data_IF_277133531228
#
_entry.id   IF_277133531228
#
_cell.length_a   1.000
_cell.length_b   1.000
_cell.length_c   1.000
_cell.angle_alpha   90.00
_cell.angle_beta   90.00
_cell.angle_gamma   90.00
#
_symmetry.space_group_name_H-M   'P 1'
#
loop_
_entity.id
_entity.type
_entity.pdbx_description
1 polymer ?
#
# COMPACT_ATOMS: atom_id res chain seq x y z
N UNK A 1 2.45 5.47 17.77
CA UNK A 1 1.14 5.23 18.10
C UNK A 1 0.98 4.82 16.83
N UNK A 2 -0.04 3.69 16.50
CA UNK A 2 -0.88 3.59 15.23
C UNK A 2 -1.93 3.87 14.65
N UNK A 3 -2.46 5.41 15.24
CA UNK A 3 -3.65 5.62 14.89
C UNK A 3 -3.26 7.20 14.94
N UNK A 4 -2.84 8.13 14.36
CA UNK A 4 -2.92 9.78 14.33
C UNK A 4 -4.32 9.86 13.23
N UNK A 5 -3.87 11.46 13.10
CA UNK A 5 -4.97 12.46 11.91
C UNK A 5 -4.26 12.56 10.99
N UNK A 6 -2.84 12.57 10.93
CA UNK A 6 -2.04 13.03 9.96
C UNK A 6 -2.03 11.86 8.52
N UNK A 7 -2.27 12.56 7.39
CA UNK A 7 -2.60 11.97 6.13
C UNK A 7 -2.01 10.59 5.61
N UNK A 8 -0.63 10.25 6.46
CA UNK A 8 0.19 8.74 6.16
C UNK A 8 -0.76 7.86 7.08
N UNK A 9 -1.33 7.98 7.54
CA UNK A 9 -2.39 7.27 8.71
C UNK A 9 -3.58 7.33 8.28
N UNK A 10 -4.74 8.88 8.06
CA UNK A 10 -5.43 8.71 8.01
C UNK A 10 -5.44 8.92 6.67
N UNK A 11 -7.02 7.73 5.51
CA UNK A 11 -6.66 7.46 4.29
C UNK A 11 -5.83 6.93 3.76
N UNK A 12 -4.81 6.31 4.38
CA UNK A 12 -3.93 5.67 3.84
C UNK A 12 -4.85 3.74 3.36
N UNK A 13 -6.34 3.72 3.62
CA UNK A 13 -7.01 2.79 2.59
C UNK A 13 -7.68 3.16 2.68
N UNK A 14 -8.69 4.09 1.60
CA UNK A 14 -10.19 4.25 1.07
C UNK A 14 -10.70 3.63 -0.16
N UNK A 15 -11.81 4.26 -0.21
CA UNK A 15 -12.87 3.64 -1.27
C UNK A 15 -13.19 5.04 -2.17
N UNK A 16 -13.52 4.46 -3.00
CA UNK A 16 -14.15 5.51 -4.26
C UNK A 16 -15.26 4.77 -4.93
N UNK A 17 -15.67 5.91 -3.84
CA UNK A 17 -17.57 6.03 -4.47
C UNK A 17 -18.21 6.58 -6.12
N UNK A 18 -18.92 6.52 -6.81
CA UNK A 18 -19.60 7.43 -7.39
C UNK A 18 -21.50 7.01 -6.88
N UNK A 19 -21.55 8.41 -5.81
CA UNK A 19 -22.47 8.33 -5.96
C UNK A 19 -24.18 9.16 -6.44
N UNK A 20 -24.85 8.70 -6.59
CA UNK A 20 -25.91 9.95 -7.02
C UNK A 20 -26.66 11.11 -6.13
N UNK A 21 -26.37 11.09 -4.88
CA UNK A 21 -26.37 11.74 -4.10
C UNK A 21 -25.48 11.01 -2.48
N UNK A 22 -24.49 12.51 -1.68
CA UNK A 22 -23.71 12.30 -0.94
C UNK A 22 -24.75 11.85 0.50
N UNK A 23 -24.94 10.66 0.68
CA UNK A 23 -25.97 10.07 1.91
C UNK A 23 -25.96 8.67 1.74
N UNK A 24 -25.85 8.49 3.49
CA UNK A 24 -25.76 7.23 3.99
C UNK A 24 -26.60 5.87 3.25
N UNK A 25 -27.76 6.56 2.66
CA UNK A 25 -28.91 5.60 1.70
C UNK A 25 -27.57 4.99 0.56
N UNK A 26 -27.69 6.13 0.02
CA UNK A 26 -26.71 6.18 -1.52
C UNK A 26 -25.19 5.12 -1.26
N UNK A 27 -24.57 5.38 -0.23
CA UNK A 27 -23.62 4.74 0.07
C UNK A 27 -23.53 3.04 0.57
N UNK A 28 -24.86 2.88 1.27
CA UNK A 28 -25.37 1.42 1.36
C UNK A 28 -25.54 0.56 -0.02
N UNK A 29 -26.30 1.27 -0.44
CA UNK A 29 -26.63 0.91 -1.93
C UNK A 29 -25.54 0.87 -2.90
N UNK A 30 -24.64 1.33 -2.96
CA UNK A 30 -23.19 1.25 -3.42
C UNK A 30 -22.64 0.07 -3.18
N UNK A 31 -22.26 -0.21 -1.96
CA UNK A 31 -21.45 -1.48 -1.15
C UNK A 31 -22.44 -2.48 -1.71
N UNK A 32 -23.66 -2.45 -1.56
CA UNK A 32 -24.85 -3.91 -2.09
C UNK A 32 -24.73 -4.24 -3.60
N UNK A 33 -24.11 -3.03 -4.13
CA UNK A 33 -24.34 -2.92 -5.88
C UNK A 33 -26.09 -2.78 -6.44
N UNK A 34 -26.58 -2.22 -5.62
CA UNK A 34 -28.05 -2.01 -5.80
C UNK A 34 -28.10 -0.67 -6.30
N UNK A 35 -28.74 -0.34 -7.22
CA UNK A 35 -29.37 1.09 -7.98
C UNK A 35 -28.18 1.30 -8.64
N UNK A 36 -28.44 3.16 -9.08
CA UNK A 36 -27.14 3.36 -9.58
C UNK A 36 -26.22 3.79 -9.11
N UNK A 37 -25.95 4.12 -7.48
CA UNK A 37 -24.51 4.57 -6.64
C UNK A 37 -23.13 3.13 -6.93
N UNK A 38 -21.89 3.32 -7.25
CA UNK A 38 -21.40 2.16 -7.46
C UNK A 38 -19.85 2.78 -6.81
N UNK A 39 -19.47 1.65 -5.69
CA UNK A 39 -18.08 1.69 -5.75
C UNK A 39 -17.06 1.01 -6.50
N UNK A 40 -16.54 2.07 -7.03
CA UNK A 40 -15.77 2.26 -8.75
C UNK A 40 -14.23 1.37 -8.35
N UNK A 41 -13.73 1.94 -7.12
CA UNK A 41 -12.62 0.85 -6.64
C UNK A 41 -11.84 1.42 -4.99
N UNK A 42 -10.96 0.20 -4.30
CA UNK A 42 -10.58 0.41 -3.36
C UNK A 42 -9.09 1.40 -3.49
N UNK A 43 -8.74 1.73 -2.59
CA UNK A 43 -7.22 2.24 -2.93
C UNK A 43 -6.94 1.63 -1.48
N UNK A 44 -5.79 0.82 -1.63
CA UNK A 44 -5.14 -0.15 -0.75
C UNK A 44 -3.51 0.09 -0.57
N UNK A 45 -3.14 -0.28 0.55
CA UNK A 45 -1.33 -0.31 0.72
C UNK A 45 -1.32 -2.03 0.25
N UNK A 46 0.60 -2.13 0.07
CA UNK A 46 0.70 -3.40 -0.39
C UNK A 46 0.64 -4.09 0.63
N UNK A 47 -0.26 -5.47 0.67
CA UNK A 47 -0.19 -6.36 1.80
C UNK A 47 0.91 -6.82 2.83
N UNK A 48 2.12 -6.99 1.62
CA UNK A 48 3.20 -7.36 1.84
C UNK A 48 3.99 -6.45 2.63
N UNK A 49 3.97 -4.77 2.47
CA UNK A 49 4.27 -4.23 3.87
C UNK A 49 3.98 -4.50 4.55
N UNK A 50 2.68 -5.46 5.23
CA UNK A 50 2.70 -5.99 6.43
C UNK A 50 3.42 -6.36 7.75
N UNK A 51 3.33 -6.18 8.58
CA UNK A 51 4.55 -6.99 10.28
C UNK A 51 4.31 -8.52 9.40
N UNK A 52 3.17 -9.02 9.78
CA UNK A 52 3.31 -10.47 9.67
C UNK A 52 2.84 -11.33 8.31
N UNK A 53 3.25 -10.91 7.15
CA UNK A 53 3.12 -10.82 5.97
C UNK A 53 2.97 -12.01 5.91
N UNK A 54 4.37 -12.14 5.65
CA UNK A 54 5.03 -14.11 5.35
C UNK A 54 5.34 -14.55 7.10
N UNK A 55 5.18 -15.70 6.80
CA UNK A 55 5.84 -16.39 8.11
C UNK A 55 7.36 -16.13 8.22
N UNK A 56 8.13 -16.16 9.53
CA UNK A 56 9.12 -15.52 10.15
C UNK A 56 9.43 -15.96 11.39
N UNK A 57 11.04 -15.38 11.70
CA UNK A 57 11.77 -15.36 12.92
C UNK A 57 12.22 -14.66 12.88
N UNK A 58 12.17 -13.51 13.44
CA UNK A 58 12.96 -11.84 13.45
C UNK A 58 14.32 -11.82 14.17
N UNK A 59 14.34 -12.94 15.38
CA UNK A 59 15.97 -12.98 15.57
C UNK A 59 17.04 -13.97 14.63
N UNK A 60 16.70 -14.41 14.16
CA UNK A 60 17.53 -15.41 13.19
C UNK A 60 17.12 -14.60 11.13
N UNK A 61 16.42 -13.12 11.37
CA UNK A 61 16.55 -12.76 9.70
C UNK A 61 15.52 -13.74 8.62
N UNK A 62 14.72 -14.43 9.39
CA UNK A 62 14.34 -15.57 7.93
C UNK A 62 13.16 -15.47 8.18
N UNK A 63 12.89 -15.15 6.52
CA UNK A 63 11.01 -15.59 6.39
C UNK A 63 11.06 -16.14 5.45
N UNK A 64 10.08 -17.18 5.24
CA UNK A 64 9.32 -18.17 4.17
C UNK A 64 8.12 -17.76 3.41
N UNK A 65 7.69 -17.59 1.93
CA UNK A 65 6.98 -17.41 1.77
C UNK A 65 5.72 -18.53 1.80
N UNK A 66 4.16 -18.55 1.61
CA UNK A 66 3.31 -19.70 1.92
C UNK A 66 4.28 -20.88 1.09
N UNK A 67 4.37 -20.58 -0.01
CA UNK A 67 5.11 -22.05 -0.89
C UNK A 67 6.63 -22.49 -0.26
N UNK A 68 6.81 -21.74 0.49
CA UNK A 68 8.04 -22.08 1.21
C UNK A 68 7.99 -22.86 2.58
N UNK A 69 7.08 -22.35 3.13
CA UNK A 69 6.69 -23.02 4.62
C UNK A 69 5.96 -24.30 4.12
N UNK A 70 5.41 -24.85 3.39
CA UNK A 70 4.93 -25.80 2.64
C UNK A 70 5.44 -26.46 2.15
N UNK A 71 6.85 -26.29 1.56
CA UNK A 71 7.88 -27.41 1.46
C UNK A 71 9.29 -27.64 2.63
N UNK A 72 9.59 -26.75 3.30
CA UNK A 72 10.26 -27.00 4.18
C UNK A 72 9.88 -26.82 5.85
N UNK A 73 8.59 -26.64 5.76
CA UNK A 73 7.92 -26.65 7.44
C UNK A 73 8.06 -25.74 7.74
N UNK A 74 7.78 -25.55 9.02
CA UNK A 74 7.22 -24.14 10.25
C UNK A 74 8.63 -24.11 10.89
N UNK A 75 9.76 -24.89 10.98
CA UNK A 75 10.67 -24.35 11.45
C UNK A 75 11.67 -23.60 11.14
N UNK A 76 12.60 -22.65 11.95
CA UNK A 76 13.43 -21.59 11.46
C UNK A 76 15.00 -22.66 11.12
N UNK A 77 15.76 -22.85 9.84
CA UNK A 77 16.79 -23.64 9.37
C UNK A 77 18.05 -22.90 10.51
N UNK A 78 18.17 -21.77 10.76
CA UNK A 78 18.56 -21.65 12.24
C UNK A 78 18.74 -21.86 13.55
N UNK A 79 17.70 -22.02 13.92
CA UNK A 79 17.36 -22.11 15.25
C UNK A 79 16.56 -23.11 15.46
N UNK A 80 15.78 -23.87 15.07
CA UNK A 80 14.79 -25.00 15.10
C UNK A 80 13.69 -24.11 15.90
N UNK A 81 13.44 -23.39 16.01
CA UNK A 81 12.27 -22.74 17.16
C UNK A 81 11.39 -22.52 15.37
N UNK A 82 9.81 -22.41 15.97
CA UNK A 82 9.13 -22.21 15.36
C UNK A 82 8.90 -20.60 14.81
N UNK A 83 8.63 -20.63 13.45
CA UNK A 83 7.80 -19.46 12.60
C UNK A 83 6.54 -19.06 12.93
N UNK A 84 6.85 -17.70 13.31
CA UNK A 84 5.52 -16.88 13.65
C UNK A 84 4.76 -17.25 12.30
N UNK A 85 3.40 -17.46 12.41
CA UNK A 85 2.79 -17.87 11.23
C UNK A 85 1.82 -16.59 10.45
N UNK A 86 2.24 -16.37 8.98
CA UNK A 86 2.14 -15.28 8.53
C UNK A 86 1.35 -15.15 8.08
N UNK A 87 -0.28 -13.52 7.78
CA UNK A 87 -1.45 -13.57 7.00
C UNK A 87 -1.73 -14.59 5.85
N UNK A 88 -0.25 -14.09 4.95
CA UNK A 88 -0.35 -15.54 3.63
C UNK A 88 -0.34 -16.49 3.38
N UNK A 89 -0.06 -17.36 4.31
CA UNK A 89 0.27 -18.61 4.91
C UNK A 89 -1.28 -18.68 5.76
N UNK A 90 -2.07 -18.17 5.94
CA UNK A 90 -3.21 -18.59 6.58
C UNK A 90 -4.16 -18.54 5.38
N UNK A 91 -4.19 -17.32 4.53
CA UNK A 91 -4.81 -17.12 2.97
C UNK A 91 -4.84 -18.38 2.34
N UNK A 92 -3.99 -19.02 1.76
CA UNK A 92 -3.50 -20.21 1.14
C UNK A 92 -3.91 -21.20 2.00
N UNK A 93 -4.14 -21.67 2.92
CA UNK A 93 -4.59 -22.52 3.50
C UNK A 93 -5.57 -22.72 3.99
N UNK A 94 -7.10 -21.67 3.61
CA UNK A 94 -8.27 -21.67 3.27
C UNK A 94 -8.73 -21.35 1.93
N UNK A 95 -7.57 -21.00 1.04
CA UNK A 95 -7.91 -20.93 -0.58
C UNK A 95 -8.59 -21.91 -0.90
N UNK A 96 -9.98 -21.85 -1.84
CA UNK A 96 -10.52 -22.37 -2.25
C UNK A 96 -10.09 -21.87 -3.92
N UNK A 97 -9.70 -21.59 -4.05
CA UNK A 97 -9.23 -20.94 -4.99
C UNK A 97 -7.73 -20.55 -5.67
N UNK A 98 -7.46 -20.63 -7.27
CA UNK A 98 -6.05 -20.18 -7.28
C UNK A 98 -5.61 -18.52 -6.84
N UNK A 99 -4.33 -18.52 -6.54
CA UNK A 99 -3.80 -17.33 -6.41
C UNK A 99 -3.83 -16.08 -8.44
N UNK A 100 -4.58 -15.27 -7.76
CA UNK A 100 -5.08 -13.90 -8.53
C UNK A 100 -6.58 -14.37 -9.32
N UNK A 101 -7.12 -15.49 -8.63
CA UNK A 101 -8.60 -15.46 -8.92
C UNK A 101 -9.61 -14.33 -8.68
N UNK A 102 -10.23 -13.64 -9.64
CA UNK A 102 -11.12 -12.42 -9.67
C UNK A 102 -12.77 -12.67 -9.49
N UNK A 103 -13.43 -12.39 -8.62
CA UNK A 103 -15.06 -12.99 -8.53
C UNK A 103 -15.62 -11.83 -9.58
N UNK A 104 -16.47 -12.12 -10.45
CA UNK A 104 -17.57 -11.44 -11.20
C UNK A 104 -17.76 -10.02 -10.40
N UNK A 105 -17.38 -9.00 -10.99
CA UNK A 105 -17.98 -7.63 -10.69
C UNK A 105 -17.45 -7.32 -9.67
N UNK A 106 -16.10 -8.10 -8.98
CA UNK A 106 -15.41 -7.58 -8.07
C UNK A 106 -15.16 -5.87 -8.21
N UNK A 107 -15.01 -5.38 -6.94
CA UNK A 107 -14.34 -3.61 -7.70
C UNK A 107 -13.32 -3.56 -7.86
N UNK A 108 -12.53 -2.80 -8.57
CA UNK A 108 -11.03 -2.24 -8.25
C UNK A 108 -10.50 -2.10 -7.47
N UNK A 109 -8.80 -2.27 -7.16
CA UNK A 109 -7.95 -1.38 -6.59
C UNK A 109 -6.76 -1.23 -7.05
N UNK A 110 -6.83 0.18 -6.06
CA UNK A 110 -4.88 0.06 -6.44
C UNK A 110 -3.94 0.77 -5.59
N UNK A 111 -2.92 0.38 -5.86
CA UNK A 111 -2.02 0.10 -4.99
C UNK A 111 -1.20 1.84 -4.49
N UNK A 112 -1.83 2.17 -3.55
CA UNK A 112 -0.93 3.57 -3.40
C UNK A 112 -0.54 3.83 -2.26
N UNK A 113 0.43 4.40 -1.86
CA UNK A 113 1.62 5.26 -0.64
C UNK A 113 1.41 6.53 -0.34
N UNK A 114 1.08 6.59 1.06
CA UNK A 114 0.95 8.23 1.37
C UNK A 114 2.11 8.35 0.52
N UNK A 115 1.79 10.03 0.13
CA UNK A 115 2.09 10.89 -0.69
C UNK A 115 3.64 11.41 0.13
N UNK A 116 3.53 11.67 1.34
CA UNK A 116 4.89 12.16 2.49
C UNK A 116 6.03 10.90 2.19
N UNK A 117 4.98 9.54 2.46
CA UNK A 117 6.47 8.34 1.78
C UNK A 117 7.00 8.37 0.78
N UNK A 118 6.45 9.06 0.06
CA UNK A 118 6.94 8.35 -1.52
C UNK A 118 7.76 10.11 -2.25
N UNK A 119 7.82 11.10 -1.35
CA UNK A 119 8.44 12.29 -1.29
C UNK A 119 9.82 11.85 -0.14
N UNK A 120 9.94 11.61 0.46
CA UNK A 120 10.47 10.86 1.23
C UNK A 120 11.71 10.08 0.83
N UNK A 121 11.18 8.82 0.51
CA UNK A 121 11.99 8.10 -0.14
C UNK A 121 12.91 8.58 -1.81
N UNK A 122 11.89 9.68 -2.55
CA UNK A 122 12.62 10.54 -3.98
C UNK A 122 13.65 11.69 -3.02
N UNK A 123 13.86 11.97 -1.95
CA UNK A 123 14.38 12.75 -0.88
C UNK A 123 15.29 11.55 -0.61
N UNK A 124 16.05 10.25 0.02
CA UNK A 124 16.44 9.12 0.17
C UNK A 124 16.63 9.35 1.48
N UNK A 125 15.59 9.91 2.13
CA UNK A 125 15.32 10.13 3.93
C UNK A 125 14.14 8.71 4.01
N UNK A 126 14.69 8.62 5.58
CA UNK A 126 13.41 7.86 6.54
C UNK A 126 12.24 8.94 7.43
N UNK A 127 12.70 10.02 7.15
CA UNK A 127 12.31 11.10 8.16
C UNK A 127 10.59 11.49 7.09
N UNK A 128 9.76 10.69 7.38
CA UNK A 128 8.60 11.66 6.47
C UNK A 128 8.22 13.03 7.43
N UNK A 129 8.35 13.21 8.48
CA UNK A 129 8.10 14.26 9.10
C UNK A 129 8.69 15.62 9.21
N UNK A 130 9.88 15.28 8.13
CA UNK A 130 11.37 16.55 8.16
C UNK A 130 10.21 17.58 7.20
N UNK A 131 10.62 19.04 7.94
CA UNK A 131 10.27 19.70 6.55
C UNK A 131 10.23 19.67 5.75
N UNK A 132 11.18 19.47 5.40
CA UNK A 132 11.82 19.43 3.48
C UNK A 132 10.05 18.56 2.89
N UNK A 133 10.79 17.20 3.61
CA UNK A 133 9.30 16.42 2.85
C UNK A 133 7.89 17.26 2.79
N UNK A 134 7.71 17.72 4.21
CA UNK A 134 6.25 18.93 4.48
C UNK A 134 6.19 20.03 3.54
N UNK A 135 7.35 20.41 3.33
CA UNK A 135 7.20 21.43 2.14
C UNK A 135 6.82 21.00 1.04
N UNK A 136 7.37 20.52 0.05
CA UNK A 136 7.21 19.58 -1.09
C UNK A 136 5.45 19.14 -0.80
N UNK A 137 5.15 17.81 -0.07
CA UNK A 137 3.93 17.60 0.29
C UNK A 137 3.19 18.84 0.27
N UNK A 138 3.14 20.04 0.93
CA UNK A 138 2.20 20.96 0.92
C UNK A 138 2.14 21.82 -0.56
N UNK A 139 3.21 22.30 -0.93
CA UNK A 139 2.72 22.57 -2.56
C UNK A 139 2.15 21.59 -3.17
N UNK A 140 2.43 20.33 -3.03
CA UNK A 140 1.84 19.68 -4.15
C UNK A 140 0.24 19.82 -3.87
N UNK A 141 -0.03 19.21 -2.68
CA UNK A 141 -1.50 19.57 -2.23
C UNK A 141 -2.01 20.62 -2.61
N UNK A 142 -1.70 21.73 -2.11
CA UNK A 142 -2.25 23.33 -2.55
C UNK A 142 -1.99 23.47 -4.02
N UNK A 143 -1.18 22.97 -5.14
CA UNK A 143 -1.47 22.98 -6.35
C UNK A 143 -2.42 21.92 -6.76
N UNK A 144 -2.57 21.24 -6.42
CA UNK A 144 -3.41 19.53 -7.39
C UNK A 144 -4.79 19.70 -6.20
N UNK A 145 -4.96 20.15 -5.34
CA UNK A 145 -5.91 20.09 -4.71
C UNK A 145 -6.14 19.45 -3.39
N UNK A 146 -5.77 17.79 -3.45
CA UNK A 146 -5.66 16.89 -2.19
C UNK A 146 -4.49 16.24 -2.69
N UNK A 147 -3.90 14.87 -1.78
CA UNK A 147 -2.75 13.83 -1.71
C UNK A 147 -3.49 13.25 -2.87
N UNK A 148 -4.82 12.35 -2.67
CA UNK A 148 -5.38 11.57 -3.75
C UNK A 148 -5.43 12.22 -5.08
N UNK A 149 -5.58 13.35 -5.37
CA UNK A 149 -5.29 14.02 -6.63
C UNK A 149 -4.07 14.17 -6.95
N UNK A 150 -3.39 14.60 -6.33
CA UNK A 150 -1.94 14.28 -6.56
C UNK A 150 -1.22 12.97 -6.69
N UNK A 151 -1.74 11.33 -6.21
CA UNK A 151 -1.27 10.13 -6.12
C UNK A 151 -1.72 9.72 -7.52
N UNK A 152 -3.34 9.76 -7.94
CA UNK A 152 -3.73 9.56 -8.89
C UNK A 152 -4.14 10.54 -10.42
N UNK A 153 -4.32 11.56 -10.48
CA UNK A 153 -4.61 12.27 -11.45
C UNK A 153 -3.44 13.50 -12.44
N UNK A 154 -2.77 14.08 -11.06
CA UNK A 154 -1.81 15.24 -11.08
C UNK A 154 -0.98 14.92 -12.65
N UNK A 155 -0.75 15.53 -13.73
CA UNK A 155 0.11 15.01 -14.94
C UNK A 155 1.79 15.23 -14.31
N UNK A 156 2.25 14.07 -14.54
CA UNK A 156 4.20 14.22 -14.10
C UNK A 156 4.58 15.72 -14.04
N UNK A 157 4.31 16.06 -15.41
CA UNK A 157 4.97 17.73 -15.37
C UNK A 157 4.59 18.56 -14.42
N UNK A 158 3.05 18.79 -14.04
CA UNK A 158 2.94 19.32 -12.94
C UNK A 158 3.62 19.09 -11.77
N UNK A 159 3.35 17.94 -11.34
CA UNK A 159 3.92 17.73 -9.89
C UNK A 159 6.02 17.83 -10.54
N UNK A 160 6.32 17.60 -11.01
CA UNK A 160 7.82 17.65 -11.54
C UNK A 160 8.34 19.32 -11.14
N UNK A 161 7.30 20.30 -11.91
CA UNK A 161 7.03 21.77 -11.52
C UNK A 161 6.57 22.34 -9.84
N UNK A 162 6.32 21.50 -9.49
CA UNK A 162 5.57 21.83 -8.12
C UNK A 162 6.70 21.43 -6.49
N UNK A 163 7.22 20.02 -7.01
CA UNK A 163 8.04 19.59 -6.40
C UNK A 163 9.66 19.46 -6.89
N UNK A 164 10.02 18.29 -7.70
CA UNK A 164 10.68 17.96 -8.40
C UNK A 164 10.44 16.49 -9.27
N UNK A 165 11.89 16.54 -10.23
CA UNK A 165 11.48 15.24 -11.60
C UNK A 165 11.84 14.27 -10.51
N UNK A 166 12.51 14.00 -9.30
CA UNK A 166 12.80 12.63 -8.86
C UNK A 166 11.67 12.48 -7.96
N UNK A 167 10.57 13.29 -7.89
CA UNK A 167 9.49 13.54 -6.50
C UNK A 167 8.42 12.71 -7.99
N UNK A 168 8.32 13.39 -8.82
CA UNK A 168 7.21 12.78 -10.26
C UNK A 168 7.39 11.73 -10.21
N UNK A 169 8.53 11.33 -10.90
CA UNK A 169 9.21 9.90 -11.20
C UNK A 169 9.00 8.62 -10.24
N UNK A 170 9.01 9.20 -8.80
CA UNK A 170 8.65 7.87 -7.67
C UNK A 170 6.96 7.88 -7.72
N UNK A 171 6.44 9.33 -7.95
CA UNK A 171 4.72 8.90 -7.91
C UNK A 171 4.29 8.29 -8.94
N UNK A 172 5.10 8.49 -10.57
CA UNK A 172 4.41 7.85 -11.53
C UNK A 172 4.86 5.85 -11.43
N UNK A 173 6.36 5.81 -10.55
CA UNK A 173 6.55 4.34 -10.07
C UNK A 173 5.41 3.54 -9.07
N UNK A 174 4.84 4.87 -8.30
CA UNK A 174 3.58 4.04 -7.51
C UNK A 174 2.73 3.82 -8.62
N UNK A 175 2.33 4.43 -9.35
CA UNK A 175 0.97 4.56 -10.03
C UNK A 175 1.51 3.42 -10.99
N UNK A 176 2.24 3.03 -11.53
CA UNK A 176 2.33 1.86 -12.22
C UNK A 176 2.96 0.61 -12.35
N UNK A 177 2.96 0.01 -10.50
CA UNK A 177 3.26 -0.75 -9.76
C UNK A 177 4.65 -1.20 -9.95
N UNK A 178 5.65 -0.70 -10.38
CA UNK A 178 6.78 -0.47 -10.45
C UNK A 178 7.44 -0.75 -9.27
N UNK A 179 7.32 -0.76 -8.20
CA UNK A 179 7.84 -1.05 -6.85
C UNK A 179 8.16 -2.54 -6.71
N UNK A 180 9.18 -2.41 -5.97
CA UNK A 180 9.77 -3.90 -4.71
C UNK A 180 9.42 -3.66 -3.77
N UNK A 181 8.53 -4.72 -3.23
CA UNK A 181 8.18 -4.64 -1.93
C UNK A 181 8.90 -5.90 -1.28
N UNK A 182 9.62 -5.81 -0.24
CA UNK A 182 10.10 -6.75 0.19
C UNK A 182 9.22 -7.26 1.66
N UNK A 183 8.26 -8.26 1.67
CA UNK A 183 7.84 -8.79 2.91
C UNK A 183 7.94 -8.75 4.32
N UNK A 184 7.11 -7.82 5.21
CA UNK A 184 6.84 -8.23 5.91
C UNK A 184 6.97 -9.62 6.97
N UNK A 185 7.54 -9.87 7.91
CA UNK A 185 7.75 -10.95 9.00
C UNK A 185 7.66 -10.80 10.17
N UNK A 186 7.40 -11.92 11.33
CA UNK A 186 7.27 -11.85 12.95
C UNK A 186 7.30 -10.22 13.15
N UNK A 187 6.82 -9.54 12.99
CA UNK A 187 6.54 -7.99 13.59
C UNK A 187 7.75 -6.96 12.85
N UNK A 188 8.42 -7.41 11.67
CA UNK A 188 9.57 -6.59 10.76
C UNK A 188 8.13 -6.15 9.83
N UNK A 189 8.21 -4.75 9.63
CA UNK A 189 7.17 -4.20 8.47
C UNK A 189 8.25 -4.86 7.31
N UNK A 190 7.60 -5.12 6.06
CA UNK A 190 7.99 -5.19 4.68
C UNK A 190 8.56 -3.42 4.54
N UNK A 191 9.39 -3.61 3.26
CA UNK A 191 10.05 -2.59 2.97
C UNK A 191 9.68 -2.41 1.47
N UNK A 192 9.34 -1.11 0.82
CA UNK A 192 9.59 -0.38 -0.60
C UNK A 192 10.32 0.21 -0.97
N UNK A 193 11.42 -0.45 -1.80
CA UNK A 193 12.26 -0.07 -2.78
C UNK A 193 11.55 0.28 -3.79
N UNK A 194 12.02 1.40 -4.29
CA UNK A 194 11.99 2.05 -5.84
C UNK A 194 12.85 1.64 -6.57
N UNK A 195 12.65 1.21 -8.56
CA UNK A 195 13.80 0.49 -8.59
C UNK A 195 14.71 1.19 -9.47
N UNK A 196 14.86 2.42 -9.31
CA UNK A 196 15.93 3.55 -9.96
C UNK A 196 16.93 4.32 -8.57
N UNK A 197 15.97 4.14 -7.67
CA UNK A 197 16.73 5.16 -6.81
C UNK A 197 18.13 5.06 -5.65
N UNK A 198 18.72 3.75 -6.37
CA UNK A 198 20.21 3.10 -5.79
C UNK A 198 21.17 3.93 -6.67
#
# INVERSE_FOLDING_TARGET
>A
VSHAPWPWRLGREANLFDLKEESYKELVLALRREGESKLLMTIETHPQYGKYHWSGHRGCGVRFSPGETKAKGDACPRCGRKLTKGVEQRVEALADREEGFRPPGAAGYVHILPLSEVIAAAYGTSYVDSAQVWQAYNKLVEGCGSEFSVMLDAEPGTIARLSSAEVAEAIVDVREGRLIVEPGYDGVYGKIRFRKLS
#
